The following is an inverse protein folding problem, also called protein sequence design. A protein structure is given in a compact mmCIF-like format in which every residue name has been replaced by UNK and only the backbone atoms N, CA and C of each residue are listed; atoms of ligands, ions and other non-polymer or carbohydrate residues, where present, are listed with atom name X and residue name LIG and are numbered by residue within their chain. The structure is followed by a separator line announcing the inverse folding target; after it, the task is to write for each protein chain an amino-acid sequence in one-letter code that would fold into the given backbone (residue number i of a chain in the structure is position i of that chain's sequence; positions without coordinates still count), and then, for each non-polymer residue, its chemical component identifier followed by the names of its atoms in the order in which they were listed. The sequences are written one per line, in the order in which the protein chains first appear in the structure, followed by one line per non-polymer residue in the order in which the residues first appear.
data_IF_061993176246
#
_entry.id   IF_061993176246
#
_cell.length_a   1.000
_cell.length_b   1.000
_cell.length_c   1.000
_cell.angle_alpha   90.00
_cell.angle_beta   90.00
_cell.angle_gamma   90.00
#
_symmetry.space_group_name_H-M   'P 1'
#
loop_
_entity.id
_entity.type
_entity.pdbx_description
1 polymer ?
#
# COMPACT_ATOMS: atom_id res chain seq x y z
N UNK A 1 -12.70 -11.19 -13.58
CA UNK A 1 -12.03 -10.09 -12.93
C UNK A 1 -12.24 -9.16 -14.54
N UNK A 2 -11.57 -7.92 -14.38
CA UNK A 2 -11.40 -7.33 -15.28
C UNK A 2 -10.05 -7.38 -15.39
N UNK A 3 -9.68 -6.99 -16.64
CA UNK A 3 -8.36 -6.79 -17.08
C UNK A 3 -7.71 -5.91 -15.63
N UNK A 4 -8.01 -4.75 -15.82
CA UNK A 4 -7.24 -4.35 -14.40
C UNK A 4 -6.86 -4.95 -12.71
N UNK A 5 -7.90 -5.23 -12.42
CA UNK A 5 -8.20 -5.80 -11.37
C UNK A 5 -6.88 -7.16 -11.07
N UNK A 6 -6.45 -7.75 -12.15
CA UNK A 6 -6.13 -9.26 -12.35
C UNK A 6 -4.67 -8.13 -12.08
N UNK A 7 -4.75 -7.47 -12.97
CA UNK A 7 -3.00 -6.67 -12.86
C UNK A 7 -3.08 -6.09 -11.34
N UNK A 8 -3.94 -5.22 -10.66
CA UNK A 8 -3.48 -4.74 -9.54
C UNK A 8 -3.07 -6.19 -8.42
N UNK A 9 -3.98 -7.28 -8.88
CA UNK A 9 -3.74 -8.66 -7.67
C UNK A 9 -2.67 -9.09 -8.09
N UNK A 10 -2.16 -9.24 -8.80
CA UNK A 10 -0.45 -9.37 -9.68
C UNK A 10 1.03 -8.64 -8.86
N UNK A 11 0.40 -7.58 -9.00
CA UNK A 11 1.22 -6.18 -8.11
C UNK A 11 1.34 -6.55 -6.62
N UNK A 12 -0.04 -6.47 -6.29
CA UNK A 12 -0.01 -6.83 -4.42
C UNK A 12 0.43 -8.21 -4.33
N UNK A 13 1.06 -9.13 -5.16
CA UNK A 13 1.35 -10.48 -5.09
C UNK A 13 2.75 -9.94 -4.94
N UNK A 14 3.49 -9.95 -5.79
CA UNK A 14 4.68 -9.32 -5.97
C UNK A 14 5.05 -8.35 -5.23
N UNK A 15 4.35 -7.53 -4.49
CA UNK A 15 5.04 -6.26 -3.55
C UNK A 15 4.72 -7.42 -2.42
N UNK A 16 4.29 -8.23 -1.56
CA UNK A 16 4.16 -8.91 -0.62
C UNK A 16 4.97 -10.14 -0.62
N UNK A 17 5.78 -10.66 -2.01
CA UNK A 17 6.82 -11.79 -2.27
C UNK A 17 8.19 -10.68 -1.92
N UNK A 18 7.88 -9.18 -1.99
CA UNK A 18 9.23 -8.26 -1.97
C UNK A 18 9.30 -8.28 -0.62
N UNK A 19 8.24 -8.06 0.42
CA UNK A 19 8.21 -7.72 1.27
C UNK A 19 8.63 -8.86 2.37
N UNK A 20 8.13 -10.11 2.19
CA UNK A 20 8.48 -11.65 2.50
C UNK A 20 9.86 -11.44 2.90
N UNK A 21 10.64 -11.36 1.68
CA UNK A 21 12.17 -12.04 1.30
C UNK A 21 12.88 -10.74 2.03
N UNK A 22 12.17 -9.55 2.63
CA UNK A 22 13.34 -8.08 2.95
C UNK A 22 12.64 -8.93 4.82
N UNK A 23 11.66 -9.45 4.74
CA UNK A 23 11.24 -9.05 6.59
C UNK A 23 12.49 -10.14 7.28
N UNK A 24 13.26 -10.92 6.65
CA UNK A 24 14.48 -11.05 7.78
C UNK A 24 15.68 -10.85 8.30
N UNK A 25 15.72 -9.80 7.24
CA UNK A 25 16.56 -8.49 7.98
C UNK A 25 16.46 -7.75 8.73
N UNK A 26 17.65 -7.77 9.47
CA UNK A 26 17.35 -6.80 10.96
C UNK A 26 18.28 -5.13 10.54
N UNK A 27 17.23 -4.28 9.85
CA UNK A 27 17.74 -2.82 9.33
C UNK A 27 16.50 -2.13 9.14
N UNK A 28 17.17 -0.64 9.78
CA UNK A 28 16.26 0.11 9.91
C UNK A 28 15.69 0.42 8.90
N UNK A 29 16.85 0.11 7.52
CA UNK A 29 16.18 0.58 5.85
C UNK A 29 15.09 -0.69 5.66
N UNK A 30 15.02 -1.76 6.35
CA UNK A 30 14.28 -2.70 5.92
C UNK A 30 12.47 -2.20 6.38
N UNK A 31 13.23 -1.62 7.47
CA UNK A 31 11.43 -1.24 8.11
C UNK A 31 10.75 -0.17 7.50
N UNK A 32 11.90 0.83 6.99
CA UNK A 32 10.86 1.71 5.92
C UNK A 32 10.43 1.15 4.47
N UNK A 33 11.49 0.51 4.30
CA UNK A 33 10.79 -0.17 2.82
C UNK A 33 9.41 -1.32 2.82
N UNK A 34 9.48 -1.94 3.92
CA UNK A 34 8.40 -2.60 4.61
C UNK A 34 7.00 -1.54 4.79
N UNK A 35 7.10 -0.60 5.16
CA UNK A 35 6.62 0.54 5.78
C UNK A 35 5.77 0.90 4.16
N UNK A 36 7.01 1.43 3.34
CA UNK A 36 6.25 2.02 2.12
C UNK A 36 5.86 1.19 1.21
N UNK A 37 6.18 0.03 0.90
CA UNK A 37 5.43 -1.60 0.58
C UNK A 37 3.84 -1.48 1.22
N UNK A 38 3.57 -1.85 2.47
CA UNK A 38 2.11 -1.81 2.98
C UNK A 38 1.41 -0.35 2.10
N UNK A 39 1.79 0.51 2.41
CA UNK A 39 1.33 1.84 1.72
C UNK A 39 1.06 1.64 0.59
N UNK A 40 1.55 1.18 -0.27
CA UNK A 40 1.30 1.23 -1.14
C UNK A 40 0.05 -0.22 -2.15
N UNK A 41 0.45 -1.25 -1.19
CA UNK A 41 -0.64 -2.08 -1.18
C UNK A 41 -1.79 -1.74 -0.62
N UNK A 42 -2.04 -1.02 0.44
CA UNK A 42 -3.39 -0.25 0.65
C UNK A 42 -4.01 0.65 -0.21
N UNK A 43 -3.23 1.17 -1.17
CA UNK A 43 -4.08 2.35 -1.81
C UNK A 43 -4.52 1.34 -2.99
N UNK A 44 -3.41 0.19 -3.58
CA UNK A 44 -3.72 -0.26 -4.49
C UNK A 44 -5.33 -1.36 -4.53
N UNK A 45 -5.65 -2.04 -2.94
CA UNK A 45 -6.37 -2.15 -2.59
C UNK A 45 -7.61 -1.29 -2.69
N UNK A 46 -7.55 0.18 -2.10
CA UNK A 46 -8.78 0.76 -1.66
C UNK A 46 -8.65 1.03 -3.42
N UNK A 47 -8.08 1.77 -4.31
CA UNK A 47 -8.58 2.21 -5.43
C UNK A 47 -8.86 1.30 -6.36
N UNK A 48 -8.52 0.23 -6.57
CA UNK A 48 -8.90 -1.15 -7.56
C UNK A 48 -10.05 -2.21 -6.70
N UNK A 49 -10.01 -2.61 -5.44
CA UNK A 49 -10.82 -3.75 -4.71
C UNK A 49 -12.18 -2.92 -4.05
N UNK A 50 -11.89 -1.67 -3.24
CA UNK A 50 -12.57 -0.92 -2.45
C UNK A 50 -14.08 0.16 -3.82
N UNK A 51 -13.51 0.05 -4.90
CA UNK A 51 -14.10 0.62 -6.24
C UNK A 51 -14.14 2.03 -5.98
N UNK A 52 -13.16 2.56 -5.12
CA UNK A 52 -12.90 4.55 -4.93
C UNK A 52 -12.25 4.92 -6.03
N UNK A 53 -11.81 4.49 -7.22
CA UNK A 53 -11.78 5.45 -8.61
C UNK A 53 -13.30 5.57 -8.79
N UNK A 54 -14.77 5.06 -8.75
CA UNK A 54 -15.59 5.67 -8.94
C UNK A 54 -16.49 6.41 -8.00
N UNK A 55 -15.69 6.46 -7.33
CA UNK A 55 -16.10 7.34 -5.72
C UNK A 55 -16.31 9.26 -5.90
N UNK A 56 -16.16 10.25 -5.07
CA UNK A 56 -16.46 11.10 -4.96
C UNK A 56 -14.59 11.17 -4.72
N UNK A 57 -13.98 12.96 -5.52
CA UNK A 57 -12.96 12.80 -5.39
C UNK A 57 -12.57 13.23 -3.72
N UNK A 58 -13.32 13.63 -3.03
CA UNK A 58 -13.61 13.80 -1.49
C UNK A 58 -13.46 12.46 -1.19
N UNK A 59 -13.99 11.44 -0.93
CA UNK A 59 -13.08 9.97 -0.39
C UNK A 59 -12.32 9.48 -0.87
N UNK A 60 -11.78 9.69 -2.26
CA UNK A 60 -10.61 9.67 -2.85
C UNK A 60 -9.18 10.36 -1.83
N UNK A 61 -9.15 11.22 -1.97
CA UNK A 61 -8.49 12.57 -1.29
C UNK A 61 -8.46 11.75 0.62
N UNK A 62 -9.07 11.58 0.97
CA UNK A 62 -9.60 11.47 2.64
C UNK A 62 -8.90 9.87 2.64
N UNK A 63 -8.74 9.16 1.70
CA UNK A 63 -8.00 7.98 1.93
C UNK A 63 -6.36 8.33 1.86
N UNK A 64 -6.20 8.68 0.91
CA UNK A 64 -4.66 9.28 0.41
C UNK A 64 -4.00 10.29 1.47
N UNK A 65 -4.71 10.94 2.10
CA UNK A 65 -4.62 11.56 3.51
C UNK A 65 -4.16 10.78 4.26
N UNK A 66 -5.15 10.17 4.87
CA UNK A 66 -5.07 9.25 5.84
C UNK A 66 -3.87 8.02 5.81
N UNK A 67 -3.35 7.64 4.49
CA UNK A 67 -2.66 6.69 4.23
C UNK A 67 -1.34 7.45 4.50
N UNK A 68 -1.18 8.46 4.00
CA UNK A 68 0.01 9.88 4.17
C UNK A 68 0.21 9.82 6.01
N UNK A 69 -0.80 10.00 6.52
CA UNK A 69 -0.72 10.46 7.78
C UNK A 69 -0.19 9.17 8.66
N UNK A 70 -0.66 8.12 8.43
CA UNK A 70 -0.96 7.03 9.05
C UNK A 70 0.65 6.30 8.54
N UNK A 71 1.44 6.58 7.47
CA UNK A 71 2.70 6.27 7.34
C UNK A 71 3.76 6.82 7.90
N UNK A 72 3.34 8.18 8.12
CA UNK A 72 4.30 9.24 8.70
C UNK A 72 4.10 8.80 9.90
N UNK A 73 3.46 8.47 10.76
CA UNK A 73 2.76 8.44 12.30
C UNK A 73 3.82 7.21 12.38
N UNK A 74 3.71 5.90 11.80
CA UNK A 74 4.53 4.92 11.86
C UNK A 74 6.23 4.74 11.40
N UNK A 75 6.18 5.60 10.57
CA UNK A 75 7.83 6.43 10.62
C UNK A 75 8.25 7.15 11.43
N UNK A 76 7.62 8.04 12.66
CA UNK A 76 8.21 8.71 13.22
C UNK A 76 8.38 7.53 14.48
N UNK A 77 7.80 6.71 14.63
CA UNK A 77 7.85 5.96 15.90
C UNK A 77 8.94 4.34 15.73
N UNK A 78 9.44 4.42 14.47
CA UNK A 78 10.54 3.86 13.98
C UNK A 78 11.87 4.08 13.86
#
# INVERSE_FOLDING_TARGET
MNKSAIITWVILLMLTIIAALFSGFENRFVVFLIIGLAAMKFLGVAFQFMELKKAHSFWKSSIVIFVLIFTALILIIH
#
